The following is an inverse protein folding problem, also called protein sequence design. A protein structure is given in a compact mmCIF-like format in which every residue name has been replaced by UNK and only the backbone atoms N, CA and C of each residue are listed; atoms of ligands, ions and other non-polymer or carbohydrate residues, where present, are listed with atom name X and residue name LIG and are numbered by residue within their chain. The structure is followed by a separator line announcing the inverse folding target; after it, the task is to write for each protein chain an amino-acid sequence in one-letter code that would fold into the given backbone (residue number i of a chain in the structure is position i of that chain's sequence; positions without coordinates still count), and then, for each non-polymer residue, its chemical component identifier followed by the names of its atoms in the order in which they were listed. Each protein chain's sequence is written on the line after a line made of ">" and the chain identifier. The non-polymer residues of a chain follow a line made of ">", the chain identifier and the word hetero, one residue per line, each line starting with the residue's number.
data_IF_992859549758
#
_entry.id   IF_992859549758
#
_cell.length_a   1.000
_cell.length_b   1.000
_cell.length_c   1.000
_cell.angle_alpha   90.00
_cell.angle_beta   90.00
_cell.angle_gamma   90.00
#
_symmetry.space_group_name_H-M   'P 1'
#
loop_
_entity.id
_entity.type
_entity.pdbx_description
1 polymer ?
#
# COMPACT_ATOMS: atom_id res chain seq x y z
N UNK A 1 13.11 10.03 40.33
CA UNK A 1 14.67 9.45 39.45
C UNK A 1 14.42 8.85 38.56
N UNK A 2 13.83 7.63 38.64
CA UNK A 2 13.31 6.68 37.65
C UNK A 2 12.50 7.41 36.06
N UNK A 3 11.35 8.10 36.96
CA UNK A 3 10.50 9.12 35.82
C UNK A 3 11.39 10.27 35.38
N UNK A 4 12.20 10.50 35.79
CA UNK A 4 13.12 11.52 34.99
C UNK A 4 13.87 10.87 33.98
N UNK A 5 14.74 9.83 33.95
CA UNK A 5 15.90 8.92 33.29
C UNK A 5 14.97 8.15 31.92
N UNK A 6 13.79 8.16 32.22
CA UNK A 6 12.94 7.29 31.25
C UNK A 6 12.20 8.45 30.52
N UNK A 7 12.19 9.42 30.79
CA UNK A 7 11.60 10.49 29.96
C UNK A 7 12.77 11.45 29.46
N UNK A 8 13.86 11.23 29.50
CA UNK A 8 15.14 11.59 28.53
C UNK A 8 15.47 10.34 27.56
N UNK A 9 16.01 9.39 27.67
CA UNK A 9 15.84 8.04 26.98
C UNK A 9 15.02 7.20 26.54
N UNK A 10 13.51 7.61 26.48
CA UNK A 10 12.44 6.41 25.76
C UNK A 10 11.42 7.56 25.45
N UNK A 11 11.48 8.51 25.50
CA UNK A 11 10.56 9.54 25.29
C UNK A 11 9.26 9.93 25.59
N UNK A 12 8.16 10.47 25.83
CA UNK A 12 6.82 10.61 25.76
C UNK A 12 5.83 9.69 25.34
N UNK A 13 6.12 9.64 23.66
CA UNK A 13 5.37 8.67 23.15
C UNK A 13 5.41 6.86 23.78
N UNK A 14 6.62 6.74 23.75
CA UNK A 14 6.46 5.53 24.58
C UNK A 14 5.70 4.98 25.86
N UNK A 15 5.52 6.05 26.66
CA UNK A 15 5.15 6.23 28.06
C UNK A 15 3.80 5.94 27.72
N UNK A 16 3.28 7.12 26.94
CA UNK A 16 1.74 6.89 26.58
C UNK A 16 1.38 6.06 25.82
N UNK A 17 1.55 5.23 24.91
CA UNK A 17 1.56 4.05 24.44
C UNK A 17 1.92 2.56 25.65
N UNK A 18 2.43 2.98 26.49
CA UNK A 18 2.67 2.12 27.91
C UNK A 18 1.57 1.99 28.84
N UNK A 19 1.39 3.50 29.04
CA UNK A 19 0.25 3.93 29.66
C UNK A 19 -1.13 3.37 29.38
N UNK A 20 -1.56 3.67 27.68
CA UNK A 20 -2.95 3.33 27.23
C UNK A 20 -2.76 1.76 27.30
N UNK A 21 -2.03 1.48 27.00
CA UNK A 21 -2.22 -0.42 26.89
C UNK A 21 -2.22 -0.76 28.70
N UNK A 22 -1.62 -0.13 29.41
CA UNK A 22 -2.19 -0.91 31.02
C UNK A 22 -2.92 -0.85 31.11
N UNK A 23 -3.78 0.58 31.29
CA UNK A 23 -5.36 1.08 31.15
C UNK A 23 -6.58 0.35 30.67
N UNK A 24 -5.91 -0.19 29.19
CA UNK A 24 -7.01 -1.06 28.20
C UNK A 24 -7.43 0.15 27.54
N UNK A 25 -7.20 1.87 27.52
CA UNK A 25 -7.90 2.82 27.29
C UNK A 25 -9.07 2.50 26.05
N UNK A 26 -8.85 1.61 25.33
CA UNK A 26 -9.75 1.45 23.87
C UNK A 26 -11.20 0.58 24.20
N UNK A 27 -10.89 -0.27 24.96
CA UNK A 27 -11.47 -0.99 26.00
C UNK A 27 -12.79 -0.23 26.89
N UNK A 28 -12.44 0.93 27.57
CA UNK A 28 -13.08 1.62 28.20
C UNK A 28 -13.65 2.88 27.61
N UNK A 29 -12.81 3.37 26.37
CA UNK A 29 -14.00 3.90 25.62
C UNK A 29 -14.72 3.31 24.62
N UNK A 30 -14.80 1.86 24.13
CA UNK A 30 -15.97 0.94 23.55
C UNK A 30 -17.11 1.19 24.87
N UNK A 31 -17.17 0.36 26.34
CA UNK A 31 -17.78 0.13 27.41
C UNK A 31 -18.60 1.43 27.50
N UNK A 32 -17.52 3.03 27.34
CA UNK A 32 -18.16 4.40 27.53
C UNK A 32 -19.20 4.62 26.19
N UNK A 33 -19.11 4.17 25.39
CA UNK A 33 -19.84 4.30 23.98
C UNK A 33 -21.14 3.51 24.13
N UNK A 34 -20.85 2.31 24.35
CA UNK A 34 -21.85 1.35 24.02
C UNK A 34 -22.88 1.38 25.61
N UNK A 35 -22.60 2.01 26.48
CA UNK A 35 -23.29 2.21 27.80
C UNK A 35 -24.05 3.75 27.56
N UNK A 36 -23.80 4.21 26.37
CA UNK A 36 -24.41 5.59 25.88
C UNK A 36 -24.78 5.57 25.15
N UNK A 37 -25.27 4.39 24.15
CA UNK A 37 -26.14 3.74 23.62
C UNK A 37 -27.08 3.17 24.04
N UNK A 38 -26.55 2.81 25.22
CA UNK A 38 -27.04 1.72 25.61
C UNK A 38 -28.44 2.62 26.46
N UNK A 39 -28.63 3.84 27.30
CA UNK A 39 -29.19 4.65 27.87
C UNK A 39 -29.97 5.60 26.98
N UNK A 40 -29.29 5.67 25.55
CA UNK A 40 -30.34 6.28 24.44
C UNK A 40 -31.43 5.52 24.00
N UNK A 41 -30.96 3.94 23.64
CA UNK A 41 -32.35 2.85 23.59
C UNK A 41 -33.42 2.94 24.70
N UNK A 42 -32.83 2.82 25.85
CA UNK A 42 -33.49 2.17 26.99
C UNK A 42 -34.88 3.82 27.44
N UNK A 43 -33.94 5.30 26.96
CA UNK A 43 -34.57 6.61 26.76
C UNK A 43 -35.54 6.73 25.31
N UNK A 44 -35.45 6.03 24.52
CA UNK A 44 -36.43 6.09 23.43
C UNK A 44 -37.40 5.00 23.26
N UNK A 45 -37.03 3.68 24.35
CA UNK A 45 -38.47 2.96 25.31
C UNK A 45 -39.58 3.66 25.95
N UNK A 46 -38.80 4.60 26.87
CA UNK A 46 -39.63 4.78 28.02
C UNK A 46 -40.38 6.53 27.45
N UNK A 47 -40.07 7.22 26.46
CA UNK A 47 -40.49 8.10 25.51
C UNK A 47 -41.19 7.90 24.48
N UNK A 48 -42.96 7.85 24.50
CA UNK A 48 -43.33 6.76 23.48
C UNK A 48 -43.10 6.60 22.02
N UNK A 49 -42.23 6.49 21.34
CA UNK A 49 -41.76 5.86 20.02
C UNK A 49 -42.42 4.60 19.74
N UNK A 50 -43.30 4.09 19.52
CA UNK A 50 -44.23 3.04 19.44
C UNK A 50 -43.98 2.61 18.08
N UNK A 51 -43.39 4.03 16.90
CA UNK A 51 -44.42 3.97 15.79
C UNK A 51 -43.01 4.59 14.95
N UNK A 52 -41.94 4.60 15.00
CA UNK A 52 -41.00 4.94 14.23
C UNK A 52 -40.39 3.75 13.41
N UNK A 53 -39.77 3.67 12.34
CA UNK A 53 -39.12 2.97 11.80
C UNK A 53 -38.18 2.55 12.34
N UNK A 54 -37.31 1.24 11.99
CA UNK A 54 -35.67 1.51 12.54
C UNK A 54 -34.85 1.99 11.93
N UNK A 55 -35.00 2.27 11.19
CA UNK A 55 -34.25 3.10 10.23
C UNK A 55 -33.77 4.63 11.01
N UNK A 56 -35.08 5.51 11.02
CA UNK A 56 -35.30 6.49 12.18
C UNK A 56 -34.31 6.42 13.83
N UNK A 57 -35.08 5.39 14.00
CA UNK A 57 -34.19 5.02 15.86
C UNK A 57 -32.75 4.28 15.17
N UNK A 58 -32.08 4.00 14.32
CA UNK A 58 -30.56 3.70 14.16
C UNK A 58 -30.04 5.57 13.89
N UNK A 59 -30.34 5.92 13.11
CA UNK A 59 -30.06 7.44 12.69
C UNK A 59 -30.44 8.25 14.14
N UNK A 60 -31.22 8.32 15.03
CA UNK A 60 -31.46 9.02 15.95
C UNK A 60 -29.92 8.56 17.27
N UNK A 61 -29.66 7.52 17.28
CA UNK A 61 -28.66 6.92 18.29
C UNK A 61 -27.16 6.73 17.34
N UNK A 62 -26.80 6.84 15.84
CA UNK A 62 -25.56 7.82 15.44
C UNK A 62 -25.73 9.17 15.65
N UNK A 63 -26.69 10.13 15.71
CA UNK A 63 -26.55 11.05 15.38
C UNK A 63 -26.01 11.74 17.29
N UNK A 64 -26.71 11.08 18.20
CA UNK A 64 -26.52 11.25 19.73
C UNK A 64 -25.35 10.62 20.13
N UNK A 65 -25.08 9.65 19.64
CA UNK A 65 -23.67 8.76 20.05
C UNK A 65 -22.45 9.70 19.49
N UNK A 66 -22.43 10.63 18.63
CA UNK A 66 -21.14 11.00 18.43
C UNK A 66 -21.72 13.04 18.52
N UNK A 67 -21.92 13.34 19.55
CA UNK A 67 -22.30 14.60 20.27
C UNK A 67 -21.12 15.51 20.66
N UNK A 68 -19.90 14.73 21.50
CA UNK A 68 -18.85 14.81 22.29
C UNK A 68 -17.47 14.40 21.36
N UNK A 69 -16.95 15.27 21.82
CA UNK A 69 -15.76 14.45 21.12
C UNK A 69 -15.05 12.87 22.16
N UNK A 70 -15.40 13.24 22.82
CA UNK A 70 -14.94 11.88 23.98
C UNK A 70 -16.06 10.48 23.20
N UNK A 71 -17.21 10.86 23.14
CA UNK A 71 -18.24 10.06 22.17
C UNK A 71 -17.71 9.69 20.89
N UNK A 72 -17.34 10.61 20.39
CA UNK A 72 -16.28 10.16 18.86
C UNK A 72 -15.15 8.92 19.59
N UNK A 73 -14.26 9.56 20.02
CA UNK A 73 -13.33 8.30 20.36
C UNK A 73 -14.15 7.19 20.49
N UNK A 74 -14.96 7.08 21.25
CA UNK A 74 -15.68 6.19 21.62
C UNK A 74 -16.19 5.21 20.14
N UNK A 75 -16.48 5.93 19.47
CA UNK A 75 -17.39 5.43 17.85
C UNK A 75 -15.91 5.12 17.47
N UNK A 76 -14.75 5.77 17.71
CA UNK A 76 -13.62 4.88 16.43
C UNK A 76 -12.83 3.87 17.25
N UNK A 77 -13.35 3.96 18.57
CA UNK A 77 -12.91 2.34 19.31
C UNK A 77 -13.77 1.48 18.73
N UNK A 78 -15.53 1.28 18.49
CA UNK A 78 -16.13 0.74 17.87
C UNK A 78 -15.57 0.35 16.79
N UNK A 79 -15.44 1.07 15.84
CA UNK A 79 -15.18 0.82 14.60
C UNK A 79 -13.83 0.28 14.52
N UNK A 80 -12.58 0.21 15.17
CA UNK A 80 -11.37 -0.04 15.15
C UNK A 80 -11.89 -1.64 15.48
N UNK A 81 -12.61 -1.97 16.24
CA UNK A 81 -13.04 -3.84 16.68
C UNK A 81 -13.54 -4.10 15.89
N UNK A 82 -14.89 -3.41 14.98
CA UNK A 82 -15.79 -4.20 14.02
C UNK A 82 -14.62 -4.38 13.13
N UNK A 83 -13.59 -2.97 12.41
CA UNK A 83 -12.54 -3.53 10.80
C UNK A 83 -11.71 -4.52 11.31
N UNK A 84 -11.22 -4.47 12.81
CA UNK A 84 -10.62 -5.85 12.72
C UNK A 84 -10.45 -7.25 12.60
N UNK A 85 -12.45 -7.49 13.06
CA UNK A 85 -12.58 -8.84 12.99
C UNK A 85 -13.07 -8.83 11.29
N UNK A 86 -13.25 -7.64 10.61
CA UNK A 86 -13.50 -8.12 9.10
C UNK A 86 -11.98 -8.68 8.44
N UNK A 87 -10.92 -7.71 9.15
CA UNK A 87 -9.96 -8.15 8.82
C UNK A 87 -9.71 -9.42 9.07
N UNK A 88 -9.57 -10.19 10.33
CA UNK A 88 -9.25 -11.47 10.44
C UNK A 88 -10.24 -12.67 9.46
N UNK A 89 -11.67 -12.01 9.66
CA UNK A 89 -12.33 -12.61 8.48
C UNK A 89 -11.48 -13.18 7.36
N UNK A 90 -10.97 -12.03 6.36
CA UNK A 90 -10.67 -12.38 5.33
C UNK A 90 -8.79 -12.56 5.66
N UNK A 91 -8.20 -13.05 6.84
CA UNK A 91 -6.93 -13.34 7.02
C UNK A 91 -7.49 -15.40 7.05
N UNK A 92 -8.86 -15.72 7.40
CA UNK A 92 -9.09 -16.64 7.89
C UNK A 92 -9.85 -17.33 6.25
N UNK A 93 -10.01 -16.83 5.96
CA UNK A 93 -10.58 -16.90 4.53
C UNK A 93 -9.49 -17.65 3.59
N UNK A 94 -8.35 -16.19 3.53
CA UNK A 94 -7.28 -16.85 2.83
C UNK A 94 -6.31 -17.96 3.57
N UNK A 95 -6.37 -18.42 4.76
CA UNK A 95 -5.19 -18.83 5.60
C UNK A 95 -4.12 -18.41 5.66
N UNK A 96 -3.88 -17.14 5.85
CA UNK A 96 -2.68 -16.63 6.18
C UNK A 96 -2.16 -16.54 8.08
N UNK A 97 -1.07 -16.93 8.60
CA UNK A 97 -1.10 -16.78 9.42
C UNK A 97 0.24 -15.44 10.27
N UNK A 98 0.83 -14.64 9.03
CA UNK A 98 1.53 -13.96 9.44
C UNK A 98 1.75 -12.08 8.96
N UNK A 99 0.19 -11.71 9.40
CA UNK A 99 -0.18 -10.28 9.03
C UNK A 99 -0.40 -9.90 10.21
N UNK A 100 0.60 -8.68 10.81
CA UNK A 100 0.45 -8.13 12.46
C UNK A 100 -1.05 -7.69 12.36
N UNK A 101 -1.94 -8.56 13.54
CA UNK A 101 -3.21 -8.84 13.73
C UNK A 101 -3.52 -7.06 13.97
N UNK A 102 -2.88 -6.35 14.91
CA UNK A 102 -3.37 -5.02 15.15
C UNK A 102 -3.31 -4.07 14.22
N UNK A 103 -2.77 -3.84 13.05
CA UNK A 103 -2.65 -2.83 12.14
C UNK A 103 -3.57 -2.57 11.63
N UNK A 104 -4.89 -2.98 11.01
CA UNK A 104 -5.86 -2.48 10.37
C UNK A 104 -7.23 -1.99 11.68
N UNK A 105 -7.18 -2.41 12.47
CA UNK A 105 -7.85 -2.01 13.36
C UNK A 105 -7.62 -0.40 14.05
N UNK A 106 -6.55 -0.52 14.11
CA UNK A 106 -6.10 1.04 14.78
C UNK A 106 -5.70 1.96 13.17
N UNK A 107 -5.35 1.61 12.20
CA UNK A 107 -5.36 2.21 10.50
C UNK A 107 -6.69 2.65 10.35
N UNK A 108 -7.81 2.02 11.00
CA UNK A 108 -9.36 2.08 10.52
C UNK A 108 -9.74 3.23 11.76
N UNK A 109 -9.35 3.03 13.00
CA UNK A 109 -9.66 4.28 14.44
C UNK A 109 -8.64 5.84 13.90
N UNK A 110 -7.83 5.72 13.84
CA UNK A 110 -7.21 6.95 13.47
C UNK A 110 -7.89 7.24 12.20
N UNK A 111 -7.74 6.77 10.83
CA UNK A 111 -8.60 7.38 9.45
C UNK A 111 -9.75 7.93 10.41
N UNK A 112 -10.93 7.06 10.85
CA UNK A 112 -11.73 7.55 11.12
C UNK A 112 -12.27 9.06 11.67
N UNK A 113 -11.46 8.63 12.83
CA UNK A 113 -11.00 10.11 13.87
C UNK A 113 -10.74 11.56 12.86
N UNK A 114 -9.77 10.85 12.58
CA UNK A 114 -9.29 12.09 11.53
C UNK A 114 -10.42 12.94 10.56
N UNK A 115 -11.07 12.01 9.46
CA UNK A 115 -11.99 12.30 9.02
C UNK A 115 -13.22 13.02 9.54
N UNK A 116 -13.27 12.63 11.13
CA UNK A 116 -14.62 13.55 11.91
C UNK A 116 -14.21 14.48 12.41
N UNK A 117 -12.85 14.64 12.47
CA UNK A 117 -12.25 15.87 12.98
C UNK A 117 -12.00 16.80 11.88
N UNK A 118 -11.79 16.64 10.97
CA UNK A 118 -11.50 17.00 9.46
C UNK A 118 -13.16 17.68 9.01
N UNK A 119 -14.15 17.03 9.23
CA UNK A 119 -14.94 17.95 9.54
C UNK A 119 -15.95 18.48 10.21
N UNK A 120 -15.07 18.92 11.50
CA UNK A 120 -15.99 19.36 12.77
C UNK A 120 -17.11 18.49 12.86
N UNK A 121 -17.38 17.55 13.68
CA UNK A 121 -18.55 16.79 13.13
C UNK A 121 -19.28 16.22 14.60
N UNK A 122 -18.56 17.01 15.85
CA UNK A 122 -19.35 17.25 17.17
C UNK A 122 -20.33 18.92 16.68
N UNK A 123 -19.74 19.86 16.40
CA UNK A 123 -20.45 20.86 16.08
C UNK A 123 -21.06 21.55 15.05
N UNK A 124 -21.77 20.31 13.99
CA UNK A 124 -22.48 19.89 13.03
C UNK A 124 -23.89 19.75 13.32
N UNK A 125 -24.83 20.61 13.09
CA UNK A 125 -26.49 19.99 13.18
C UNK A 125 -26.87 18.25 12.83
N UNK A 126 -27.65 18.35 13.63
CA UNK A 126 -27.82 16.44 13.67
C UNK A 126 -27.72 15.68 12.07
N UNK A 127 -28.90 16.20 11.50
CA UNK A 127 -29.08 16.26 10.01
C UNK A 127 -27.62 15.95 9.39
N UNK A 128 -27.58 16.90 9.44
CA UNK A 128 -25.79 16.97 8.78
C UNK A 128 -25.04 15.89 9.18
N UNK A 129 -25.05 15.80 10.97
CA UNK A 129 -23.74 15.23 10.81
C UNK A 129 -24.10 13.65 10.81
N UNK A 130 -25.68 13.12 10.33
CA UNK A 130 -25.73 11.51 9.65
C UNK A 130 -25.05 11.83 8.80
N UNK A 131 -25.33 12.34 7.97
CA UNK A 131 -25.12 12.73 6.54
C UNK A 131 -23.39 12.52 5.99
N UNK A 132 -22.48 13.26 7.33
CA UNK A 132 -21.21 13.44 7.38
C UNK A 132 -20.82 11.63 7.82
N UNK A 133 -21.48 11.37 8.62
CA UNK A 133 -21.14 9.96 9.38
C UNK A 133 -21.11 8.93 8.43
N UNK A 134 -22.23 8.79 7.71
CA UNK A 134 -22.47 7.63 6.27
C UNK A 134 -21.46 8.42 5.02
N UNK A 135 -20.88 9.37 4.62
CA UNK A 135 -20.01 9.92 3.66
C UNK A 135 -18.41 9.43 4.42
N UNK A 136 -18.06 9.32 5.34
CA UNK A 136 -16.92 9.20 6.32
C UNK A 136 -16.48 7.05 6.52
N UNK A 137 -18.03 6.84 6.58
CA UNK A 137 -18.01 5.04 6.57
C UNK A 137 -17.88 4.64 5.66
N UNK A 138 -18.26 5.21 3.91
CA UNK A 138 -18.03 5.29 2.96
C UNK A 138 -16.99 5.10 2.48
N UNK A 139 -15.95 6.33 2.81
CA UNK A 139 -14.90 6.45 2.81
C UNK A 139 -13.64 5.41 3.50
N UNK A 140 -14.25 4.68 4.66
CA UNK A 140 -13.70 3.92 5.34
C UNK A 140 -13.63 2.34 4.92
N UNK A 141 -14.45 2.05 4.69
CA UNK A 141 -15.14 0.82 3.54
C UNK A 141 -14.30 0.60 2.50
N UNK A 142 -13.79 1.86 1.63
CA UNK A 142 -12.68 1.76 0.92
C UNK A 142 -11.48 1.48 1.28
N UNK A 143 -11.03 2.06 2.55
CA UNK A 143 -9.67 1.87 3.01
C UNK A 143 -9.90 0.46 3.66
N UNK A 144 -10.74 0.09 3.86
CA UNK A 144 -10.79 -1.64 4.48
C UNK A 144 -10.52 -2.70 3.16
N UNK A 145 -11.21 -1.88 1.99
CA UNK A 145 -10.91 -2.37 0.70
C UNK A 145 -9.07 -2.59 -0.11
N UNK A 146 -8.91 -1.90 0.23
CA UNK A 146 -7.48 -1.47 -0.01
C UNK A 146 -6.64 -2.14 0.71
N UNK A 147 -6.81 -2.23 2.20
CA UNK A 147 -6.13 -3.41 3.29
C UNK A 147 -6.37 -4.35 2.89
N UNK A 148 -7.51 -5.05 2.59
CA UNK A 148 -7.99 -6.67 1.93
C UNK A 148 -7.36 -7.02 0.50
N UNK A 149 -7.45 -5.84 -0.05
CA UNK A 149 -5.91 -6.06 -1.18
C UNK A 149 -4.51 -6.38 -0.79
N UNK A 150 -4.18 -5.44 0.09
CA UNK A 150 -2.75 -5.62 0.53
C UNK A 150 -2.70 -7.00 0.92
N UNK A 151 -3.49 -7.81 1.54
CA UNK A 151 -3.31 -9.05 2.21
C UNK A 151 -3.15 -10.10 1.25
N UNK A 152 -4.12 -9.82 0.15
CA UNK A 152 -4.35 -10.80 -0.91
C UNK A 152 -3.24 -11.18 -2.05
N UNK A 153 -2.70 -10.05 -2.16
CA UNK A 153 -1.59 -9.74 -2.95
C UNK A 153 -0.23 -10.40 -3.03
N UNK A 154 0.37 -10.41 -2.00
CA UNK A 154 1.37 -11.39 -1.93
C UNK A 154 1.04 -12.80 -1.60
N UNK A 155 -0.14 -13.17 -1.50
CA UNK A 155 -0.43 -14.60 -1.31
C UNK A 155 -0.78 -14.96 -3.03
N UNK A 156 -1.22 -14.20 -3.80
CA UNK A 156 -1.29 -14.79 -4.85
C UNK A 156 -0.04 -14.60 -5.91
N UNK A 157 1.03 -13.77 -5.35
CA UNK A 157 2.20 -13.68 -5.60
C UNK A 157 3.14 -14.87 -5.72
N UNK A 158 2.74 -15.73 -4.15
CA UNK A 158 3.43 -16.57 -3.77
C UNK A 158 3.00 -17.40 -4.04
N UNK A 159 1.72 -17.90 -4.41
CA UNK A 159 0.86 -19.41 -4.88
C UNK A 159 1.31 -19.48 -6.61
N UNK A 160 1.55 -18.13 -7.24
CA UNK A 160 1.98 -18.40 -8.96
C UNK A 160 3.12 -19.01 -8.31
N UNK A 161 4.59 -18.60 -7.77
CA UNK A 161 5.60 -18.72 -8.37
C UNK A 161 6.19 -20.25 -7.01
N UNK A 162 4.82 -21.15 -6.26
CA UNK A 162 4.98 -22.41 -5.57
C UNK A 162 4.88 -23.54 -6.75
N UNK A 163 4.25 -23.28 -7.62
CA UNK A 163 3.81 -24.11 -8.77
C UNK A 163 2.66 -24.90 -8.14
N UNK A 164 1.70 -24.65 -6.68
CA UNK A 164 1.23 -25.29 -6.21
C UNK A 164 0.01 -25.93 -6.70
N UNK A 165 -0.19 -27.50 -7.19
CA UNK A 165 -1.57 -28.06 -7.87
C UNK A 165 -2.87 -28.03 -7.09
N UNK A 166 -2.68 -27.43 -5.49
CA UNK A 166 -3.99 -27.10 -4.98
C UNK A 166 -4.72 -25.97 -5.35
N UNK A 167 -5.95 -26.29 -6.13
CA UNK A 167 -7.05 -25.56 -7.14
C UNK A 167 -7.85 -25.05 -5.35
N UNK A 168 -8.02 -25.85 -4.56
CA UNK A 168 -8.80 -25.15 -3.50
C UNK A 168 -8.19 -23.26 -3.00
N UNK A 169 -6.75 -23.62 -2.79
CA UNK A 169 -5.96 -22.28 -2.43
C UNK A 169 -6.36 -21.48 -3.56
N UNK A 170 -6.11 -21.43 -4.93
CA UNK A 170 -6.29 -20.50 -5.91
C UNK A 170 -7.86 -19.79 -5.63
N UNK A 171 -8.73 -20.75 -5.20
CA UNK A 171 -10.00 -20.53 -5.73
C UNK A 171 -10.48 -19.83 -4.65
N UNK A 172 -9.98 -19.72 -3.54
CA UNK A 172 -10.06 -18.41 -2.38
C UNK A 172 -9.74 -17.30 -2.49
N UNK A 173 -8.06 -17.38 -3.51
CA UNK A 173 -7.76 -15.81 -3.12
C UNK A 173 -8.63 -15.52 -4.35
N UNK A 174 -8.86 -16.49 -5.37
CA UNK A 174 -9.76 -15.64 -6.76
C UNK A 174 -10.73 -15.04 -6.40
N UNK A 175 -11.80 -16.25 -5.35
CA UNK A 175 -13.31 -15.44 -4.35
C UNK A 175 -13.12 -14.24 -3.75
N UNK A 176 -11.77 -13.68 -2.97
CA UNK A 176 -11.47 -12.25 -2.63
C UNK A 176 -11.10 -11.33 -3.32
N UNK A 177 -10.73 -11.42 -4.65
CA UNK A 177 -10.59 -10.71 -5.52
C UNK A 177 -11.67 -10.12 -6.20
N UNK A 178 -12.67 -11.23 -6.60
CA UNK A 178 -13.71 -11.38 -7.36
C UNK A 178 -14.74 -10.41 -6.51
N UNK A 179 -14.68 -10.39 -5.12
CA UNK A 179 -15.16 -9.50 -4.35
C UNK A 179 -14.40 -8.26 -4.20
N UNK A 180 -13.79 -8.21 -4.34
CA UNK A 180 -12.75 -6.66 -4.47
C UNK A 180 -12.89 -6.01 -5.97
N UNK A 181 -13.54 -6.61 -6.64
CA UNK A 181 -14.32 -6.11 -7.92
C UNK A 181 -15.91 -5.99 -8.12
N UNK A 182 -16.33 -7.03 -7.18
CA UNK A 182 -17.99 -6.29 -7.19
C UNK A 182 -18.60 -5.71 -6.63
N UNK A 183 -17.59 -5.49 -4.97
CA UNK A 183 -18.40 -4.87 -3.68
C UNK A 183 -18.15 -3.30 -4.51
N UNK A 184 -17.08 -2.87 -4.93
CA UNK A 184 -16.61 -1.52 -5.55
C UNK A 184 -17.52 -0.86 -6.65
N UNK A 185 -17.56 -2.17 -7.16
CA UNK A 185 -18.56 -1.19 -8.30
C UNK A 185 -20.08 -1.16 -8.10
N UNK A 186 -20.52 -2.31 -7.86
CA UNK A 186 -21.97 -1.91 -6.94
C UNK A 186 -22.11 -0.91 -6.20
N UNK A 187 -21.21 -0.62 -5.21
CA UNK A 187 -21.10 0.55 -3.80
C UNK A 187 -21.09 2.01 -4.84
N UNK A 188 -20.49 2.03 -6.43
CA UNK A 188 -20.09 3.19 -6.93
C UNK A 188 -21.24 3.35 -7.77
N UNK A 189 -22.38 2.34 -8.48
CA UNK A 189 -23.69 2.62 -8.71
C UNK A 189 -24.23 2.92 -7.97
N UNK A 190 -24.81 2.12 -6.75
CA UNK A 190 -25.61 3.08 -5.75
C UNK A 190 -25.62 4.52 -5.51
N UNK A 191 -24.22 4.72 -5.00
CA UNK A 191 -23.91 6.17 -5.07
C UNK A 191 -24.21 7.27 -6.33
N UNK A 192 -23.78 6.60 -7.12
CA UNK A 192 -24.09 7.73 -8.41
C UNK A 192 -25.67 7.60 -8.66
N UNK A 193 -26.33 6.43 -8.56
CA UNK A 193 -28.35 6.87 -8.72
C UNK A 193 -28.51 7.50 -7.29
N UNK A 194 -27.92 7.47 -6.43
CA UNK A 194 -28.53 8.39 -5.02
C UNK A 194 -28.11 9.78 -4.62
N UNK A 195 -27.11 10.10 -5.53
CA UNK A 195 -26.54 10.90 -5.22
C UNK A 195 -26.07 12.03 -6.20
N UNK A 196 -26.28 13.25 -6.12
CA UNK A 196 -26.10 14.55 -7.24
C UNK A 196 -24.33 14.55 -7.31
N UNK A 197 -23.38 14.90 -8.14
CA UNK A 197 -22.30 15.10 -8.06
C UNK A 197 -21.63 15.72 -6.95
N UNK A 198 -20.52 15.75 -6.39
CA UNK A 198 -20.19 16.22 -5.42
C UNK A 198 -18.51 15.95 -5.21
N UNK A 199 -17.63 17.12 -4.24
CA UNK A 199 -16.74 16.69 -4.37
C UNK A 199 -16.07 15.30 -3.36
N UNK A 200 -16.82 14.90 -2.59
CA UNK A 200 -17.12 13.68 -1.41
C UNK A 200 -17.24 12.69 -2.88
N UNK A 201 -18.13 12.69 -3.60
CA UNK A 201 -18.93 11.95 -3.95
C UNK A 201 -17.32 11.39 -5.54
N UNK A 202 -16.96 12.62 -6.14
CA UNK A 202 -15.74 12.49 -6.88
C UNK A 202 -14.59 11.84 -5.83
N UNK A 203 -14.49 11.91 -4.61
CA UNK A 203 -13.14 11.09 -3.78
C UNK A 203 -13.43 9.64 -3.82
N UNK A 204 -14.67 9.49 -2.70
CA UNK A 204 -14.86 8.19 -2.87
C UNK A 204 -14.94 7.36 -4.37
N UNK A 205 -15.31 8.07 -5.29
CA UNK A 205 -15.10 7.21 -6.83
C UNK A 205 -13.58 7.09 -7.06
N UNK A 206 -12.89 7.76 -6.84
CA UNK A 206 -11.24 7.52 -7.39
C UNK A 206 -11.04 6.30 -6.65
N UNK A 207 -10.94 6.62 -5.12
CA UNK A 207 -10.33 5.41 -4.17
C UNK A 207 -11.20 3.84 -4.44
N UNK A 208 -12.28 3.71 -5.04
CA UNK A 208 -13.19 2.65 -5.44
C UNK A 208 -12.53 2.51 -6.97
N UNK A 209 -12.22 3.17 -8.05
CA UNK A 209 -11.82 2.60 -8.97
C UNK A 209 -10.83 2.27 -8.76
N UNK A 210 -9.78 3.07 -7.83
CA UNK A 210 -8.38 3.19 -8.03
C UNK A 210 -8.22 1.21 -7.30
N UNK A 211 -8.78 1.33 -6.72
CA UNK A 211 -8.87 -0.57 -6.06
C UNK A 211 -8.77 -1.72 -6.89
N UNK A 212 -10.23 -1.01 -7.82
CA UNK A 212 -10.43 -2.29 -9.04
C UNK A 212 -9.61 -1.79 -10.02
N UNK A 213 -8.76 -1.27 -10.69
CA UNK A 213 -7.46 -0.99 -11.15
C UNK A 213 -6.63 -2.12 -10.22
N UNK A 214 -5.74 -1.96 -9.20
CA UNK A 214 -5.17 -2.34 -8.25
C UNK A 214 -5.15 -4.15 -8.43
N UNK A 215 -6.49 -4.60 -8.39
CA UNK A 215 -6.67 -5.68 -8.27
C UNK A 215 -7.00 -6.40 -9.68
N UNK A 216 -7.47 -5.89 -10.67
CA UNK A 216 -6.83 -6.32 -11.93
C UNK A 216 -5.94 -6.39 -12.59
N UNK A 217 -4.63 -5.44 -11.96
CA UNK A 217 -3.40 -5.50 -12.19
C UNK A 217 -2.92 -6.79 -11.65
N UNK A 218 -2.80 -6.84 -10.10
CA UNK A 218 -2.61 -8.47 -9.62
C UNK A 218 -3.02 -9.69 -10.22
N UNK A 219 -4.29 -9.56 -10.45
CA UNK A 219 -4.39 -10.77 -11.48
C UNK A 219 -4.03 -10.55 -12.96
N UNK A 220 -3.86 -10.01 -13.59
CA UNK A 220 -2.89 -9.77 -14.52
C UNK A 220 -1.26 -10.21 -14.63
N UNK A 221 -0.63 -9.95 -13.65
CA UNK A 221 0.19 -10.45 -13.08
C UNK A 221 0.11 -11.82 -12.20
N UNK A 222 -0.59 -12.28 -11.47
CA UNK A 222 -0.77 -13.74 -11.55
C UNK A 222 -1.01 -14.59 -12.57
N UNK A 223 -2.02 -14.49 -13.74
CA UNK A 223 -2.07 -15.01 -14.76
C UNK A 223 -1.37 -15.17 -15.73
N UNK A 224 -0.01 -14.28 -15.65
CA UNK A 224 1.05 -14.42 -16.75
C UNK A 224 2.15 -14.92 -15.87
N UNK A 225 2.06 -15.55 -14.58
CA UNK A 225 3.20 -16.01 -13.70
C UNK A 225 2.50 -17.79 -13.32
N UNK A 226 0.99 -17.54 -14.06
CA UNK A 226 0.44 -18.56 -13.97
C UNK A 226 0.79 -19.76 -15.43
N UNK A 227 0.70 -18.85 -16.10
CA UNK A 227 0.66 -19.24 -17.88
C UNK A 227 2.45 -19.78 -18.05
N UNK A 228 3.15 -18.94 -17.24
CA UNK A 228 4.54 -19.53 -17.52
C UNK A 228 4.76 -20.55 -16.46
N UNK A 229 4.19 -20.88 -15.55
CA UNK A 229 3.91 -22.31 -15.27
C UNK A 229 3.70 -23.32 -15.61
N UNK A 230 3.17 -23.13 -16.43
CA UNK A 230 2.49 -24.86 -17.72
C UNK A 230 3.45 -24.64 -19.07
N UNK A 231 4.26 -23.77 -19.06
CA UNK A 231 4.71 -23.28 -20.20
C UNK A 231 6.23 -24.12 -20.10
N UNK A 232 6.51 -25.47 -21.15
CA UNK A 232 7.73 -25.93 -20.70
C UNK A 232 8.66 -25.13 -21.37
N UNK A 233 9.24 -24.32 -22.23
CA UNK A 233 10.24 -23.53 -22.47
C UNK A 233 9.92 -22.11 -21.86
N UNK A 234 11.25 -22.11 -21.51
CA UNK A 234 11.37 -20.59 -20.66
C UNK A 234 11.32 -19.08 -21.64
N UNK A 235 10.24 -18.22 -20.80
CA UNK A 235 9.74 -17.50 -21.62
C UNK A 235 10.62 -15.62 -21.22
N UNK A 236 11.41 -15.29 -21.92
CA UNK A 236 12.44 -14.60 -22.17
C UNK A 236 11.89 -13.08 -21.70
N UNK A 237 10.61 -12.84 -22.32
CA UNK A 237 9.82 -11.38 -22.25
C UNK A 237 8.65 -11.08 -21.14
N UNK A 238 9.12 -12.15 -20.05
CA UNK A 238 8.11 -12.22 -19.11
C UNK A 238 8.41 -11.05 -18.07
N UNK A 239 9.14 -10.86 -18.07
CA UNK A 239 9.60 -10.24 -16.83
C UNK A 239 9.31 -8.19 -17.22
N UNK A 240 9.33 -8.55 -18.78
CA UNK A 240 8.91 -7.03 -19.63
C UNK A 240 7.26 -6.74 -19.37
N UNK A 241 6.35 -7.86 -19.95
CA UNK A 241 5.35 -7.90 -19.52
C UNK A 241 5.10 -7.24 -17.95
N UNK A 242 5.45 -8.31 -17.00
CA UNK A 242 5.45 -7.93 -15.45
C UNK A 242 5.60 -6.09 -15.53
N UNK A 243 6.62 -6.43 -15.75
CA UNK A 243 6.82 -4.47 -15.79
C UNK A 243 5.83 -3.34 -16.33
N UNK A 244 5.46 -3.73 -17.21
CA UNK A 244 4.90 -3.13 -17.81
C UNK A 244 3.41 -2.85 -17.42
N UNK A 245 2.42 -4.07 -16.79
CA UNK A 245 1.57 -4.36 -16.00
C UNK A 245 1.91 -3.34 -14.67
N UNK A 246 2.88 -3.67 -14.14
CA UNK A 246 3.35 -2.81 -12.79
C UNK A 246 3.48 -1.58 -13.31
N UNK A 247 3.92 -0.76 -13.83
CA UNK A 247 3.91 0.47 -14.29
C UNK A 247 3.05 0.88 -14.65
N UNK A 248 1.67 0.49 -15.26
CA UNK A 248 0.36 0.88 -15.87
C UNK A 248 0.08 1.86 -14.56
N UNK A 249 0.01 0.03 -13.62
CA UNK A 249 -1.09 0.32 -12.31
C UNK A 249 -0.59 1.50 -11.13
N UNK A 250 0.73 1.76 -11.38
CA UNK A 250 1.34 2.43 -10.30
C UNK A 250 1.33 4.09 -11.39
N UNK A 251 1.52 4.24 -12.34
CA UNK A 251 1.03 5.55 -13.08
C UNK A 251 -0.41 5.85 -12.79
N UNK A 252 -1.16 5.00 -13.03
CA UNK A 252 -2.88 5.22 -12.46
C UNK A 252 -2.83 5.64 -10.82
N UNK A 253 -2.39 4.90 -10.17
CA UNK A 253 -2.24 5.29 -8.83
C UNK A 253 -1.73 6.30 -8.49
N UNK A 254 -0.69 6.95 -9.06
CA UNK A 254 -0.38 8.40 -9.30
C UNK A 254 -1.56 9.44 -9.51
N UNK A 255 -1.80 9.18 -10.88
CA UNK A 255 -2.89 10.11 -11.58
C UNK A 255 -4.00 10.33 -10.79
N UNK A 256 -4.32 9.72 -9.69
CA UNK A 256 -5.54 9.20 -8.85
C UNK A 256 -5.00 10.04 -7.62
N UNK A 257 -3.66 9.70 -7.58
CA UNK A 257 -3.32 10.40 -6.43
C UNK A 257 -2.94 12.21 -6.37
N UNK A 258 -2.99 13.09 -7.59
CA UNK A 258 -3.27 13.57 -8.28
C UNK A 258 -4.37 14.36 -7.98
N UNK A 259 -5.09 13.94 -8.52
CA UNK A 259 -6.75 14.01 -8.70
C UNK A 259 -7.59 14.41 -7.60
N UNK A 260 -6.80 13.19 -6.44
CA UNK A 260 -7.37 13.79 -5.19
C UNK A 260 -7.15 14.89 -4.22
N UNK A 261 -5.63 15.21 -4.10
CA UNK A 261 -4.78 15.98 -4.38
C UNK A 261 -5.55 17.42 -4.75
N UNK A 262 -5.56 17.52 -5.94
CA UNK A 262 -6.40 18.65 -6.36
C UNK A 262 -7.80 19.38 -5.65
N UNK A 263 -8.65 17.93 -6.21
CA UNK A 263 -9.71 17.94 -4.98
C UNK A 263 -9.71 18.61 -3.64
N UNK A 264 -8.80 18.07 -2.84
CA UNK A 264 -8.61 18.49 -1.71
C UNK A 264 -8.45 20.33 -1.73
N UNK A 265 -7.11 20.19 -2.50
CA UNK A 265 -7.07 22.33 -2.59
C UNK A 265 -8.10 22.81 -2.99
N UNK A 266 -8.76 22.23 -3.96
CA UNK A 266 -10.30 22.75 -4.09
C UNK A 266 -11.48 22.99 -2.99
N UNK A 267 -11.49 22.24 -2.30
CA UNK A 267 -11.90 22.43 -1.19
C UNK A 267 -11.78 22.75 -0.09
N UNK A 268 -10.26 23.01 0.52
CA UNK A 268 -9.54 24.15 1.23
C UNK A 268 -10.03 25.31 0.90
N UNK A 269 -9.63 25.75 -0.65
CA UNK A 269 -9.78 27.17 -0.83
C UNK A 269 -11.10 27.50 -0.73
N UNK A 270 -11.92 26.72 -1.70
CA UNK A 270 -13.80 27.37 -2.00
C UNK A 270 -14.59 26.68 -1.11
N UNK A 271 -14.42 25.72 -0.28
CA UNK A 271 -15.11 25.08 0.44
C UNK A 271 -15.20 25.29 2.23
N UNK A 272 -14.19 24.81 2.60
CA UNK A 272 -13.99 25.20 3.66
C UNK A 272 -12.22 24.99 3.95
N UNK A 273 -11.91 26.21 4.97
CA UNK A 273 -10.37 25.80 5.43
C UNK A 273 -10.38 25.06 6.52
N UNK A 274 -9.23 24.97 7.12
CA UNK A 274 -8.91 24.31 8.45
C UNK A 274 -7.39 23.44 8.74
N UNK A 275 -6.92 23.75 9.61
CA UNK A 275 -5.56 23.19 10.21
C UNK A 275 -5.39 22.01 9.95
N UNK A 276 -6.13 20.85 10.43
CA UNK A 276 -5.93 19.69 9.99
C UNK A 276 -6.20 19.15 8.64
N UNK A 277 -7.34 19.84 8.12
CA UNK A 277 -7.19 19.93 6.54
C UNK A 277 -6.14 19.73 6.13
N UNK A 278 -5.50 20.99 6.15
CA UNK A 278 -4.12 21.70 5.55
C UNK A 278 -2.72 20.38 5.68
N UNK A 279 -3.17 20.06 7.09
CA UNK A 279 -2.22 18.90 7.67
C UNK A 279 -1.96 17.97 6.68
N UNK A 280 -3.26 17.29 6.64
CA UNK A 280 -3.57 16.14 5.58
C UNK A 280 -3.15 16.49 4.50
N UNK A 281 -3.05 17.14 3.65
CA UNK A 281 -3.12 17.36 2.44
C UNK A 281 -1.59 17.67 1.96
N UNK A 282 -0.28 18.28 3.33
CA UNK A 282 0.83 18.32 2.78
C UNK A 282 1.05 16.81 3.30
N UNK A 283 0.59 15.82 4.22
CA UNK A 283 1.29 14.80 4.47
C UNK A 283 0.88 13.36 3.42
N UNK A 284 -0.12 14.23 2.20
CA UNK A 284 -0.74 13.35 1.15
C UNK A 284 -0.03 13.78 -0.39
N UNK A 285 0.72 15.33 -0.26
CA UNK A 285 1.38 15.66 -1.41
C UNK A 285 2.97 15.03 -0.90
N UNK A 286 3.61 14.57 0.61
CA UNK A 286 4.86 14.17 0.68
C UNK A 286 4.47 12.71 0.41
N UNK A 287 3.48 11.83 0.83
CA UNK A 287 3.86 10.23 0.51
C UNK A 287 3.59 9.95 -0.62
N UNK A 288 2.49 10.77 -0.86
CA UNK A 288 1.26 10.04 -2.44
C UNK A 288 1.96 10.57 -3.30
N UNK A 289 2.46 11.53 -3.97
CA UNK A 289 3.33 12.59 -4.54
C UNK A 289 4.64 12.09 -4.82
N UNK A 290 5.03 13.26 -3.88
CA UNK A 290 6.49 13.31 -3.69
C UNK A 290 7.34 12.07 -3.85
N UNK A 291 7.15 11.26 -3.02
CA UNK A 291 7.78 9.66 -2.75
C UNK A 291 7.73 9.19 -4.10
N UNK A 292 6.18 8.86 -4.36
CA UNK A 292 5.76 7.84 -5.92
C UNK A 292 6.77 8.31 -6.68
N UNK A 293 6.65 9.77 -6.96
CA UNK A 293 6.88 10.51 -7.99
C UNK A 293 8.40 9.90 -7.63
N UNK A 294 9.38 10.13 -6.87
CA UNK A 294 11.15 10.05 -6.85
C UNK A 294 11.32 8.34 -6.90
N UNK A 295 10.15 7.84 -6.62
CA UNK A 295 10.69 6.27 -6.53
C UNK A 295 10.18 5.37 -8.18
N UNK A 296 9.21 5.90 -8.87
CA UNK A 296 8.80 5.68 -9.98
C UNK A 296 10.19 6.82 -11.06
N UNK A 297 10.21 7.93 -10.59
CA UNK A 297 11.83 8.51 -11.51
C UNK A 297 12.92 7.45 -11.35
N UNK A 298 13.02 7.01 -10.19
CA UNK A 298 14.49 6.15 -9.45
C UNK A 298 14.53 4.98 -10.54
N UNK A 299 13.09 4.33 -10.62
CA UNK A 299 13.41 3.17 -11.63
C UNK A 299 13.08 3.57 -12.97
N UNK A 300 12.81 4.30 -13.51
CA UNK A 300 12.85 4.91 -14.61
C UNK A 300 13.70 4.82 -15.33
N UNK A 301 14.60 5.94 -14.65
CA UNK A 301 16.69 6.08 -14.60
C UNK A 301 17.37 4.81 -14.64
N UNK A 302 16.89 3.99 -13.92
CA UNK A 302 18.09 2.18 -13.86
C UNK A 302 17.59 1.76 -14.76
N UNK A 303 16.52 1.28 -15.12
CA UNK A 303 15.77 0.89 -16.26
C UNK A 303 16.53 1.62 -17.71
N UNK A 304 16.09 3.07 -17.60
CA UNK A 304 17.01 3.53 -19.34
C UNK A 304 18.31 3.32 -19.44
N UNK A 305 19.26 3.39 -18.02
CA UNK A 305 20.54 3.15 -18.01
C UNK A 305 20.73 1.58 -18.30
N UNK A 306 19.88 0.95 -18.05
CA UNK A 306 20.58 -0.96 -18.29
C UNK A 306 20.08 -0.82 -19.98
N UNK A 307 19.60 -0.56 -20.21
CA UNK A 307 19.17 -0.44 -21.90
C UNK A 307 20.21 0.06 -22.44
N UNK A 308 20.33 1.42 -22.34
CA UNK A 308 21.51 2.00 -23.03
C UNK A 308 22.63 0.85 -22.61
N UNK A 309 23.28 0.54 -21.64
CA UNK A 309 24.37 -0.73 -21.20
C UNK A 309 24.39 -1.83 -22.01
N UNK A 310 23.04 -2.27 -22.09
CA UNK A 310 22.64 -3.37 -23.44
C UNK A 310 23.07 -2.99 -25.19
N UNK A 311 22.16 -1.95 -25.34
CA UNK A 311 22.75 -1.63 -26.45
C UNK A 311 24.05 -1.42 -27.04
N UNK A 312 24.69 -0.91 -25.76
CA UNK A 312 26.13 -0.96 -26.39
C UNK A 312 27.07 -1.56 -26.56
N UNK A 313 26.93 -2.86 -26.57
CA UNK A 313 27.66 -4.31 -26.59
C UNK A 313 27.32 -4.87 -27.82
N UNK A 314 28.03 -5.14 -28.51
CA UNK A 314 27.95 -5.90 -29.55
C UNK A 314 26.99 -7.15 -30.17
N UNK A 315 26.36 -7.02 -30.82
CA UNK A 315 25.90 -8.67 -31.20
C UNK A 315 26.80 -9.73 -31.71
N UNK A 316 26.15 -10.82 -31.44
CA UNK A 316 27.33 -12.00 -31.78
C UNK A 316 26.57 -12.06 -32.88
N UNK A 317 27.12 -12.52 -34.31
CA UNK A 317 26.91 -12.68 -35.25
C UNK A 317 26.80 -14.47 -35.16
N UNK A 318 26.13 -15.39 -36.18
CA UNK A 318 25.48 -16.07 -36.40
C UNK A 318 26.74 -17.32 -36.32
N UNK A 319 27.69 -16.90 -36.82
CA UNK A 319 28.68 -17.38 -36.88
C UNK A 319 29.41 -17.78 -35.95
N UNK A 320 29.81 -16.57 -35.23
CA UNK A 320 30.65 -16.52 -33.72
C UNK A 320 29.40 -17.50 -33.11
N UNK A 321 28.36 -17.32 -32.89
CA UNK A 321 27.51 -18.21 -31.89
C UNK A 321 27.85 -20.10 -32.70
N UNK A 322 27.89 -20.19 -33.98
CA UNK A 322 27.66 -21.64 -34.45
C UNK A 322 29.47 -21.95 -34.10
N UNK A 323 30.28 -21.52 -34.21
CA UNK A 323 31.28 -21.56 -33.85
C UNK A 323 31.66 -21.98 -31.97
N UNK A 324 31.31 -21.63 -30.95
CA UNK A 324 31.29 -21.47 -29.80
C UNK A 324 30.57 -22.97 -29.44
N UNK A 325 29.25 -22.63 -30.17
CA UNK A 325 28.35 -24.29 -29.60
C UNK A 325 28.57 -23.95 -28.16
N UNK A 326 27.95 -23.11 -27.63
CA UNK A 326 27.52 -22.88 -26.14
C UNK A 326 26.35 -22.82 -25.82
N UNK A 327 25.73 -22.80 -24.40
CA UNK A 327 24.91 -22.56 -23.64
C UNK A 327 24.69 -21.16 -22.49
N UNK A 328 23.99 -20.20 -22.59
CA UNK A 328 24.16 -19.13 -21.83
C UNK A 328 24.46 -19.66 -20.33
N UNK A 329 25.76 -19.68 -20.05
CA UNK A 329 25.47 -19.54 -18.48
C UNK A 329 24.94 -18.95 -17.31
N UNK A 330 24.17 -18.35 -17.63
CA UNK A 330 22.67 -17.50 -16.88
C UNK A 330 22.01 -18.66 -16.36
N UNK A 331 21.18 -18.94 -17.86
CA UNK A 331 19.97 -19.44 -18.16
C UNK A 331 19.79 -20.96 -18.28
N UNK A 332 21.31 -21.44 -18.98
CA UNK A 332 21.72 -22.75 -19.41
C UNK A 332 20.94 -23.27 -20.48
N UNK A 333 20.19 -22.43 -21.49
CA UNK A 333 19.96 -22.69 -22.81
C UNK A 333 20.93 -22.12 -23.84
N UNK A 334 20.28 -22.83 -25.28
CA UNK A 334 21.04 -22.56 -26.36
C UNK A 334 20.88 -21.16 -26.74
N UNK A 335 21.93 -20.30 -27.46
CA UNK A 335 21.51 -18.87 -27.69
C UNK A 335 21.48 -18.87 -29.04
N UNK A 336 20.39 -18.57 -29.49
CA UNK A 336 20.23 -18.46 -31.08
C UNK A 336 20.30 -16.93 -31.27
N UNK A 337 20.62 -15.74 -30.22
CA UNK A 337 21.04 -14.59 -30.41
C UNK A 337 21.94 -14.11 -28.88
N UNK A 338 23.04 -13.90 -28.89
CA UNK A 338 23.88 -12.85 -28.14
C UNK A 338 24.54 -11.65 -27.74
N UNK A 339 24.38 -10.92 -26.87
CA UNK A 339 25.05 -10.04 -26.43
C UNK A 339 26.71 -10.50 -26.10
N UNK A 340 27.99 -9.60 -27.04
CA UNK A 340 29.53 -10.03 -26.28
C UNK A 340 29.54 -9.14 -25.05
N UNK A 341 30.10 -9.40 -23.69
CA UNK A 341 30.67 -8.53 -22.89
C UNK A 341 32.12 -7.91 -23.98
N UNK A 342 32.62 -6.79 -22.75
CA UNK A 342 34.03 -6.35 -23.20
C UNK A 342 34.91 -7.60 -22.82
N UNK A 343 34.66 -8.21 -21.95
CA UNK A 343 35.77 -9.65 -21.84
C UNK A 343 35.32 -10.72 -22.43
N UNK A 344 34.91 -10.64 -23.80
CA UNK A 344 34.40 -11.46 -24.18
C UNK A 344 33.42 -12.73 -24.33
N UNK A 345 32.91 -12.46 -23.09
CA UNK A 345 31.46 -14.05 -22.91
C UNK A 345 30.01 -13.20 -23.51
N UNK A 346 29.27 -14.44 -23.93
CA UNK A 346 28.22 -14.23 -24.63
C UNK A 346 27.10 -14.68 -23.67
N UNK A 347 26.12 -14.15 -23.78
CA UNK A 347 25.16 -14.35 -22.88
C UNK A 347 23.52 -14.04 -23.90
N UNK A 348 22.48 -14.40 -23.38
CA UNK A 348 21.55 -13.63 -23.98
C UNK A 348 21.60 -12.14 -23.61
N UNK A 349 21.01 -11.37 -24.82
CA UNK A 349 20.87 -9.75 -24.29
C UNK A 349 19.52 -9.68 -23.02
N UNK A 350 18.80 -10.26 -23.34
CA UNK A 350 17.38 -10.52 -21.54
C UNK A 350 18.37 -10.81 -20.40
N UNK A 351 18.93 -12.01 -20.66
CA UNK A 351 19.82 -12.61 -19.14
C UNK A 351 20.80 -11.90 -18.85
N UNK A 352 21.62 -11.01 -19.34
CA UNK A 352 22.79 -10.12 -19.43
C UNK A 352 21.98 -8.24 -18.57
N UNK A 353 20.88 -8.49 -18.96
CA UNK A 353 20.25 -7.13 -19.08
C UNK A 353 19.88 -7.05 -17.41
N UNK A 354 19.25 -8.75 -16.87
CA UNK A 354 18.88 -8.74 -15.75
C UNK A 354 19.83 -8.70 -14.86
N UNK A 355 20.98 -9.53 -15.19
CA UNK A 355 22.40 -9.42 -14.12
C UNK A 355 22.85 -7.96 -14.02
N UNK A 356 22.93 -7.12 -14.73
CA UNK A 356 22.95 -5.86 -14.83
C UNK A 356 21.81 -5.18 -14.00
N UNK A 357 21.11 -5.43 -13.59
CA UNK A 357 20.33 -4.43 -12.56
C UNK A 357 20.80 -4.87 -11.26
N UNK A 358 21.55 -5.87 -10.78
CA UNK A 358 21.88 -5.74 -9.60
C UNK A 358 23.50 -5.67 -9.64
N UNK A 359 24.71 -6.36 -10.43
CA UNK A 359 25.83 -5.92 -10.79
C UNK A 359 26.49 -6.02 -11.80
N UNK A 360 27.08 -5.07 -11.33
CA UNK A 360 27.98 -4.01 -12.94
C UNK A 360 29.01 -5.33 -13.37
N UNK A 361 28.80 -6.34 -12.81
CA UNK A 361 30.14 -7.42 -13.35
C UNK A 361 29.59 -8.53 -13.89
N UNK A 362 30.59 -9.28 -14.97
CA UNK A 362 30.56 -9.87 -15.68
C UNK A 362 30.23 -11.40 -14.84
N UNK A 363 28.83 -12.44 -14.86
CA UNK A 363 28.91 -12.93 -15.03
C UNK A 363 29.79 -14.44 -14.32
N UNK A 364 31.01 -14.44 -15.59
CA UNK A 364 31.52 -15.78 -15.83
C UNK A 364 33.26 -14.88 -14.95
N UNK A 365 33.74 -13.82 -15.24
CA UNK A 365 35.24 -13.68 -14.28
C UNK A 365 34.93 -12.49 -13.99
N UNK A 366 33.58 -11.87 -13.49
CA UNK A 366 33.47 -10.72 -12.19
C UNK A 366 34.03 -9.20 -12.66
N UNK A 367 34.85 -9.75 -13.83
CA UNK A 367 35.33 -8.22 -14.16
C UNK A 367 34.03 -6.94 -14.53
N UNK A 368 34.81 -5.84 -14.10
CA UNK A 368 33.61 -4.63 -14.46
C UNK A 368 33.52 -4.24 -15.65
N UNK A 369 31.79 -5.05 -16.05
CA UNK A 369 31.46 -4.18 -17.67
C UNK A 369 31.25 -2.70 -18.15
N UNK A 370 31.36 -2.28 -16.40
CA UNK A 370 30.75 -0.66 -16.75
C UNK A 370 31.33 0.19 -15.82
N UNK A 371 32.56 0.52 -15.92
CA UNK A 371 33.11 1.62 -15.31
C UNK A 371 32.02 2.28 -14.92
N UNK A 372 31.89 2.88 -14.38
CA UNK A 372 30.79 4.07 -14.08
C UNK A 372 32.01 5.06 -13.63
N UNK A 373 31.66 6.26 -14.46
CA UNK A 373 31.89 7.51 -13.68
C UNK A 373 31.52 7.75 -12.66
N UNK A 374 31.67 7.51 -11.71
CA UNK A 374 31.36 7.59 -10.19
C UNK A 374 32.39 8.46 -9.93
N UNK A 375 33.32 9.69 -10.19
CA UNK A 375 33.92 10.63 -9.87
C UNK A 375 32.47 11.07 -9.21
N UNK A 376 32.86 11.08 -7.72
CA UNK A 376 32.77 11.68 -6.22
C UNK A 376 31.04 11.13 -5.61
N UNK A 377 31.12 9.75 -5.11
CA UNK A 377 30.54 9.35 -4.59
C UNK A 377 31.27 8.13 -3.14
N UNK A 378 32.08 7.53 -3.72
CA UNK A 378 33.06 6.45 -3.09
C UNK A 378 34.43 6.55 -2.33
N UNK A 379 34.35 8.02 -2.39
CA UNK A 379 35.71 8.71 -1.98
C UNK A 379 35.20 8.98 -0.39
N UNK A 380 34.26 9.11 0.20
CA UNK A 380 33.85 9.58 1.75
C UNK A 380 33.72 8.37 3.02
N UNK A 381 33.36 6.96 2.45
CA UNK A 381 33.24 5.91 3.10
C UNK A 381 34.52 5.37 3.21
N UNK A 382 35.82 5.12 2.67
CA UNK A 382 37.21 4.66 2.90
C UNK A 382 37.85 5.80 3.43
N UNK A 383 37.65 6.89 3.28
CA UNK A 383 38.22 7.98 4.46
C UNK A 383 37.98 7.78 5.61
N UNK A 384 37.17 7.48 5.63
CA UNK A 384 35.91 7.24 7.38
C UNK A 384 36.75 5.92 8.39
N UNK A 385 37.14 5.18 7.27
CA UNK A 385 37.95 3.96 7.84
C UNK A 385 39.21 4.08 8.03
N UNK A 386 39.81 5.01 7.67
CA UNK A 386 41.08 4.74 7.41
C UNK A 386 41.72 6.01 9.23
N UNK A 387 40.47 7.28 9.00
CA UNK A 387 40.39 7.71 9.88
C UNK A 387 40.66 7.27 11.30
N UNK A 388 39.96 6.07 11.13
CA UNK A 388 39.24 6.01 12.44
C UNK A 388 40.30 4.57 12.86
N UNK A 389 41.43 4.20 11.77
CA UNK A 389 42.33 3.13 11.89
C UNK A 389 43.33 4.00 12.62
N UNK A 390 43.91 5.19 12.20
CA UNK A 390 44.61 6.15 12.64
C UNK A 390 44.66 6.35 14.32
N UNK A 391 43.46 6.57 14.27
CA UNK A 391 43.42 6.97 15.66
C UNK A 391 43.59 5.55 16.86
N UNK A 392 42.97 4.23 16.60
CA UNK A 392 43.18 3.17 17.31
C UNK A 392 44.48 3.20 17.39
N UNK A 393 45.60 3.07 16.34
CA UNK A 393 46.84 2.87 16.64
C UNK A 393 47.45 4.13 17.21
N UNK A 394 47.11 5.33 17.44
CA UNK A 394 48.16 6.23 18.36
C UNK A 394 47.09 6.02 19.88
N UNK A 395 46.56 5.85 20.09
CA UNK A 395 46.07 4.94 21.74
C UNK A 395 46.94 4.14 21.84
N UNK A 396 47.90 3.19 21.31
CA UNK A 396 48.05 1.78 21.63
C UNK A 396 49.49 1.96 21.48
N UNK A 397 50.48 3.09 21.52
CA UNK A 397 51.65 3.22 21.51
C UNK A 397 52.12 4.85 22.24
#
# INVERSE_FOLDING_TARGET
>A
MYFVFYFSHLGVFILIEREWSRLKMTSVLRIFWATRILIHILHMQYIEIKNETLFEAIKYLLIKGNDTFIAVLGMTSFVSYFCHYIGVFFQWVLLTEDVDDKSIGTISAVLFYILALQTGLTGLDPEKRFIRLYRNVCLLCAALLHYIHNVVNPLLMSLSASHNPSLNRHLRALLVCGFLIVFPITMLTYLWSHHSISTWLLAVSSFNIEIIIKVLVSLAVYSLFLIDAYRTTFWEKLDDYVYYIKSFGNTVEFCFGIFLFLNGVYIMVFVSGGAVRASMMCIHAYFNIWCDARDGWRVFIKRRTAVKKIESLPEATSVQLSELDDVCAICYQNMGSAKITKCNHYFHGVCLRKWLYVQDRCPLCHDILYKAEMSNVQTQDTNQFQDLQNVIDADNS
#
